data_IF_481900807555
#
_entry.id   IF_481900807555
#
_cell.length_a   1.000
_cell.length_b   1.000
_cell.length_c   1.000
_cell.angle_alpha   90.00
_cell.angle_beta   90.00
_cell.angle_gamma   90.00
#
_symmetry.space_group_name_H-M   'P 1'
#
loop_
_entity.id
_entity.type
_entity.pdbx_description
1 polymer ?
#
# COMPACT_ATOMS: atom_id res chain seq x y z
N UNK A 1 -10.34 16.24 -11.78
CA UNK A 1 -9.88 16.62 -11.05
C UNK A 1 -8.45 16.19 -10.53
N UNK A 2 -7.81 14.85 -11.49
CA UNK A 2 -6.57 14.41 -11.92
C UNK A 2 -5.12 15.76 -11.81
N UNK A 3 -5.88 16.24 -13.00
CA UNK A 3 -4.85 17.61 -13.65
C UNK A 3 -5.24 18.60 -12.28
N UNK A 4 -6.07 18.89 -11.71
CA UNK A 4 -5.93 19.79 -10.49
C UNK A 4 -5.36 19.47 -9.81
N UNK A 5 -5.34 18.17 -8.89
CA UNK A 5 -4.23 17.95 -7.57
C UNK A 5 -2.96 18.08 -8.55
N UNK A 6 -2.65 17.65 -10.14
CA UNK A 6 -0.99 17.88 -10.17
C UNK A 6 -0.55 19.27 -9.94
N UNK A 7 -1.68 19.79 -10.33
CA UNK A 7 -0.73 21.78 -10.18
C UNK A 7 -0.80 22.42 -8.88
N UNK A 8 -1.45 21.40 -7.66
CA UNK A 8 -1.29 21.95 -6.30
C UNK A 8 0.47 22.23 -5.73
N UNK A 9 0.83 23.48 -5.90
CA UNK A 9 2.01 23.56 -5.74
C UNK A 9 2.45 23.48 -3.97
N UNK A 10 1.20 23.90 -3.12
CA UNK A 10 1.05 23.80 -1.80
C UNK A 10 1.14 22.46 -0.82
N UNK A 11 0.76 21.62 -1.89
CA UNK A 11 0.20 20.17 -1.33
C UNK A 11 1.45 19.70 -0.61
N UNK A 12 1.07 19.30 1.13
CA UNK A 12 2.25 18.45 1.81
C UNK A 12 1.39 17.13 2.29
N UNK A 13 -0.10 17.04 2.50
CA UNK A 13 -0.38 15.92 2.58
C UNK A 13 -1.46 15.48 1.59
N UNK A 14 -1.40 13.85 1.32
CA UNK A 14 -2.10 13.86 0.19
C UNK A 14 -2.81 12.76 0.83
N UNK A 15 -4.47 12.46 1.04
CA UNK A 15 -4.82 11.35 1.21
C UNK A 15 -6.47 11.39 0.47
N UNK A 16 -6.23 10.07 -0.24
CA UNK A 16 -7.22 9.20 -1.52
C UNK A 16 -7.32 8.12 -0.55
N UNK A 17 -8.65 8.28 -0.46
CA UNK A 17 -9.64 6.95 0.17
C UNK A 17 -10.43 6.12 -0.95
N UNK A 18 -10.85 5.28 -1.60
CA UNK A 18 -11.65 5.09 -2.52
C UNK A 18 -12.98 4.14 -1.46
N UNK A 19 -13.96 4.23 -1.36
CA UNK A 19 -15.15 3.41 -0.75
C UNK A 19 -14.95 2.10 -1.43
N UNK A 20 -14.81 1.09 -0.82
CA UNK A 20 -15.62 -0.26 -1.23
C UNK A 20 -16.70 -0.36 -0.92
N UNK A 21 -17.82 -0.27 -1.67
CA UNK A 21 -18.86 -0.69 -1.30
C UNK A 21 -19.22 -1.39 -0.16
N UNK A 22 -19.75 -0.91 0.90
CA UNK A 22 -19.96 -2.12 2.09
C UNK A 22 -21.10 -2.92 1.83
N UNK A 23 -21.09 -4.41 1.74
CA UNK A 23 -21.54 -5.99 1.02
C UNK A 23 -23.25 -5.80 1.37
N UNK A 24 -23.60 -4.71 2.38
CA UNK A 24 -25.42 -4.38 2.20
C UNK A 24 -25.38 -3.55 1.36
N UNK A 25 -24.99 -3.13 0.09
CA UNK A 25 -25.41 -2.38 -0.77
C UNK A 25 -25.27 -2.95 -2.34
N UNK A 26 -26.26 -3.89 -2.97
CA UNK A 26 -26.29 -3.55 -4.39
C UNK A 26 -25.70 -3.33 -5.15
N UNK A 27 -24.00 -2.21 -5.89
CA UNK A 27 -23.94 -1.99 -6.45
C UNK A 27 -23.42 -2.86 -8.15
N UNK A 28 -24.02 -2.83 -9.06
CA UNK A 28 -23.88 -2.94 -10.25
C UNK A 28 -22.21 -3.81 -10.33
N UNK A 29 -22.00 -4.60 -10.79
CA UNK A 29 -20.42 -4.86 -11.40
C UNK A 29 -20.15 -4.08 -12.08
N UNK A 30 -20.96 -3.69 -13.19
CA UNK A 30 -20.47 -2.74 -14.47
C UNK A 30 -20.04 -1.63 -14.03
N UNK A 31 -20.81 -0.59 -12.75
CA UNK A 31 -21.08 0.47 -11.86
C UNK A 31 -18.92 0.36 -10.98
N UNK A 32 -18.85 -1.10 -10.42
CA UNK A 32 -17.41 -1.12 -10.28
C UNK A 32 -16.39 -1.09 -11.20
N UNK A 33 -16.60 -1.62 -12.10
CA UNK A 33 -15.55 -2.02 -13.53
C UNK A 33 -15.71 -0.04 -13.89
N UNK A 34 -16.74 0.57 -14.26
CA UNK A 34 -16.45 1.87 -14.90
C UNK A 34 -15.55 2.48 -13.77
N UNK A 35 -15.86 2.22 -12.73
CA UNK A 35 -14.86 3.10 -11.19
C UNK A 35 -13.44 3.11 -11.82
N UNK A 36 -13.24 1.42 -11.63
CA UNK A 36 -11.80 0.99 -11.86
C UNK A 36 -11.10 1.88 -13.17
N UNK A 37 -11.82 1.77 -14.42
CA UNK A 37 -11.01 2.17 -15.69
C UNK A 37 -11.08 4.39 -15.18
N UNK A 38 -11.67 4.61 -14.80
CA UNK A 38 -11.75 6.12 -14.27
C UNK A 38 -10.74 6.54 -13.05
N UNK A 39 -10.45 5.93 -12.16
CA UNK A 39 -9.18 5.57 -11.37
C UNK A 39 -8.05 5.12 -12.31
N UNK A 40 -7.93 4.43 -12.74
CA UNK A 40 -6.75 3.93 -13.45
C UNK A 40 -6.26 5.07 -14.70
N UNK A 41 -7.18 5.72 -15.32
CA UNK A 41 -7.02 6.87 -16.18
C UNK A 41 -6.52 8.25 -15.47
N UNK A 42 -7.08 8.47 -14.44
CA UNK A 42 -7.18 9.47 -13.42
C UNK A 42 -5.38 9.39 -12.20
N UNK A 43 -5.25 8.52 -12.69
CA UNK A 43 -3.93 7.85 -11.85
C UNK A 43 -2.20 8.08 -13.05
N UNK A 44 -3.19 7.72 -14.25
CA UNK A 44 -2.24 8.08 -15.47
C UNK A 44 -2.45 9.41 -16.12
N UNK A 45 -3.64 9.94 -15.24
CA UNK A 45 -3.31 11.76 -16.10
C UNK A 45 -2.34 12.12 -15.15
N UNK A 46 -2.37 11.65 -13.94
CA UNK A 46 -1.61 12.57 -12.70
C UNK A 46 0.01 12.45 -12.75
N UNK A 47 0.19 11.27 -13.10
CA UNK A 47 1.70 10.96 -13.48
C UNK A 47 2.30 11.36 -15.01
N UNK A 48 1.11 11.51 -15.59
CA UNK A 48 1.39 12.00 -16.91
C UNK A 48 2.54 12.99 -17.08
N UNK A 49 3.69 12.95 -18.35
CA UNK A 49 4.36 13.93 -18.00
C UNK A 49 5.49 14.03 -16.98
N UNK A 50 5.51 13.06 -16.13
CA UNK A 50 6.67 12.95 -14.83
C UNK A 50 6.05 13.07 -13.54
N UNK A 51 6.56 13.48 -11.97
CA UNK A 51 6.18 13.52 -11.14
C UNK A 51 5.64 14.87 -10.83
N UNK A 52 3.83 14.49 -10.05
CA UNK A 52 3.16 15.76 -9.74
C UNK A 52 4.17 17.10 -9.26
N UNK A 53 3.87 18.46 -9.09
CA UNK A 53 4.56 19.28 -9.01
C UNK A 53 5.01 19.37 -7.36
N UNK A 54 3.69 19.05 -6.69
CA UNK A 54 3.83 18.69 -5.14
C UNK A 54 4.78 17.41 -4.58
N UNK A 55 5.43 16.91 -5.07
CA UNK A 55 6.08 15.28 -4.92
C UNK A 55 7.20 15.63 -3.85
N UNK A 56 7.85 17.33 -4.50
CA UNK A 56 9.44 17.46 -3.49
C UNK A 56 8.79 17.80 -2.26
N UNK A 57 7.59 18.59 -1.70
CA UNK A 57 6.50 18.86 -0.53
C UNK A 57 6.11 17.69 -0.09
N UNK A 58 5.74 16.38 -0.59
CA UNK A 58 5.18 15.99 -0.20
C UNK A 58 5.80 15.54 1.10
N UNK A 59 4.21 15.12 2.60
CA UNK A 59 5.15 15.16 3.93
C UNK A 59 4.36 13.60 4.36
N UNK A 60 3.31 13.53 3.79
CA UNK A 60 1.82 12.20 4.08
C UNK A 60 1.43 11.81 2.74
N UNK A 61 1.71 10.50 2.00
CA UNK A 61 1.01 10.03 1.47
C UNK A 61 0.06 8.93 2.01
N UNK A 62 -0.85 9.30 1.84
CA UNK A 62 -2.11 8.32 2.30
C UNK A 62 -3.48 7.36 0.94
N UNK A 63 -3.23 6.64 0.90
CA UNK A 63 -3.74 5.50 -0.05
C UNK A 63 -4.57 4.63 0.53
N UNK A 64 -5.83 4.82 0.26
CA UNK A 64 -6.94 3.49 0.93
C UNK A 64 -7.82 3.00 -0.37
N UNK A 65 -8.21 1.66 -0.55
CA UNK A 65 -8.29 0.67 -1.81
C UNK A 65 -8.02 1.65 -3.33
N UNK A 66 -7.30 2.55 -3.43
CA UNK A 66 -6.52 2.88 -4.33
C UNK A 66 -5.37 1.69 -5.56
N UNK A 67 -6.37 1.61 -6.81
CA UNK A 67 -6.44 1.61 -7.87
C UNK A 67 -4.50 1.77 -8.75
N UNK A 68 -4.02 2.02 -8.06
CA UNK A 68 -2.98 2.45 -8.24
C UNK A 68 -1.85 1.35 -8.62
N UNK A 69 -1.05 1.71 -9.58
CA UNK A 69 -0.02 0.73 -10.22
C UNK A 69 1.71 1.12 -9.50
N UNK A 70 2.07 -0.35 -9.17
CA UNK A 70 3.72 0.45 -8.44
C UNK A 70 4.53 1.75 -9.23
N UNK A 71 4.42 1.33 -10.77
CA UNK A 71 5.41 2.53 -11.17
C UNK A 71 4.91 4.26 -11.40
N UNK A 72 3.84 4.16 -11.10
CA UNK A 72 2.60 5.20 -10.38
C UNK A 72 2.63 5.76 -9.17
N UNK A 73 2.98 4.72 -7.95
CA UNK A 73 3.77 5.08 -7.12
C UNK A 73 4.71 5.51 -7.08
N UNK A 74 5.98 4.54 -7.53
CA UNK A 74 7.62 5.16 -7.98
C UNK A 74 7.29 6.55 -7.97
N UNK A 75 6.52 7.19 -9.60
CA UNK A 75 6.55 8.04 -10.13
C UNK A 75 6.26 8.85 -8.98
N UNK A 76 5.17 9.21 -8.35
CA UNK A 76 4.84 10.22 -6.98
C UNK A 76 5.29 10.39 -5.56
N UNK A 77 6.34 9.14 -5.60
CA UNK A 77 7.32 9.51 -4.42
C UNK A 77 8.64 9.68 -4.87
N UNK A 78 8.95 9.61 -6.21
CA UNK A 78 10.52 9.54 -6.93
C UNK A 78 11.16 10.87 -6.43
N UNK A 79 10.19 12.37 -6.03
CA UNK A 79 11.29 13.36 -5.46
C UNK A 79 10.90 13.97 -4.18
N UNK A 80 10.23 12.82 -3.73
CA UNK A 80 9.95 13.36 -2.15
C UNK A 80 10.67 13.18 -1.09
N UNK A 81 11.42 13.61 -1.08
CA UNK A 81 12.79 13.87 -0.36
C UNK A 81 12.04 14.35 1.71
N UNK A 82 11.27 14.78 1.78
CA UNK A 82 10.41 14.80 2.93
C UNK A 82 9.47 14.11 3.73
N UNK A 83 9.15 13.25 2.50
CA UNK A 83 7.82 11.97 3.32
C UNK A 83 8.78 11.88 4.36
N UNK A 84 7.81 11.70 5.42
CA UNK A 84 8.09 10.90 6.95
C UNK A 84 6.59 9.33 6.82
N UNK A 85 5.62 10.16 6.26
CA UNK A 85 4.66 9.01 6.19
C UNK A 85 4.35 8.80 4.86
N UNK A 86 4.08 6.90 4.31
CA UNK A 86 3.69 6.50 3.60
C UNK A 86 2.51 5.41 4.07
N UNK A 87 1.28 5.28 3.35
CA UNK A 87 0.36 4.07 3.67
C UNK A 87 -0.12 3.83 2.48
N UNK A 88 -0.38 2.97 2.66
CA UNK A 88 -0.93 1.66 1.39
C UNK A 88 -1.46 0.72 2.03
N UNK A 89 -3.21 0.74 2.30
CA UNK A 89 -4.23 0.04 2.64
C UNK A 89 -5.14 -0.64 1.29
N UNK A 90 -5.01 -1.64 0.94
CA UNK A 90 -6.21 -1.69 0.37
C UNK A 90 -5.73 -1.89 -1.26
N UNK A 91 -4.58 -1.57 -1.50
CA UNK A 91 -4.22 -1.12 -2.54
C UNK A 91 -3.60 -2.42 -3.69
N UNK A 92 -4.65 -3.11 -3.95
CA UNK A 92 -4.57 -4.84 -5.14
C UNK A 92 -3.51 -4.50 -5.82
N UNK A 93 -3.08 -3.41 -6.38
CA UNK A 93 -2.74 -3.51 -8.13
C UNK A 93 -1.00 -3.49 -7.54
N UNK A 94 -0.84 -3.29 -6.14
CA UNK A 94 1.00 -3.33 -5.95
C UNK A 94 1.21 -4.51 -5.65
N UNK A 95 2.15 -5.08 -6.76
CA UNK A 95 3.51 -5.69 -7.07
C UNK A 95 4.41 -6.32 -5.88
N UNK A 96 4.91 -7.03 -5.90
CA UNK A 96 6.71 -7.35 -5.16
C UNK A 96 7.61 -5.87 -6.11
N UNK A 97 7.42 -5.55 -6.91
CA UNK A 97 8.18 -4.84 -7.66
C UNK A 97 8.19 -3.39 -6.63
N UNK A 98 7.28 -2.92 -5.64
CA UNK A 98 6.95 -2.12 -5.14
C UNK A 98 8.29 -1.14 -4.11
N UNK A 99 8.62 -2.39 -3.42
CA UNK A 99 9.80 -2.61 -3.25
C UNK A 99 11.03 -2.10 -3.65
N UNK A 100 11.15 -2.60 -5.12
CA UNK A 100 12.20 -1.99 -5.64
C UNK A 100 12.20 -0.48 -5.53
N UNK A 101 10.63 0.41 -6.21
CA UNK A 101 10.12 1.80 -6.05
C UNK A 101 10.86 2.15 -5.05
N UNK A 102 10.71 1.60 -3.73
CA UNK A 102 10.72 1.94 -2.12
C UNK A 102 11.99 2.41 -1.70
N UNK A 103 13.30 1.22 -2.20
CA UNK A 103 14.09 1.32 -2.26
C UNK A 103 14.79 2.45 -3.08
N UNK A 104 14.95 2.11 -4.19
CA UNK A 104 15.19 3.37 -5.07
C UNK A 104 14.98 5.15 -4.38
N UNK A 105 13.99 5.02 -3.82
CA UNK A 105 13.19 6.39 -3.03
C UNK A 105 14.38 7.31 -2.47
N UNK A 106 14.40 8.50 -3.14
CA UNK A 106 15.29 9.24 -2.07
C UNK A 106 15.16 9.86 -0.57
N UNK A 107 13.98 9.70 -0.28
CA UNK A 107 13.20 9.95 1.19
C UNK A 107 13.36 8.98 1.88
N UNK A 108 13.62 7.93 1.44
CA UNK A 108 13.44 6.13 1.95
C UNK A 108 14.20 6.61 3.70
N UNK A 109 15.73 7.55 3.66
CA UNK A 109 15.66 7.31 5.15
C UNK A 109 15.03 8.42 6.00
N UNK A 110 14.07 8.74 6.04
CA UNK A 110 13.14 10.12 6.32
C UNK A 110 11.85 9.85 6.98
N UNK A 111 11.59 8.50 6.40
CA UNK A 111 10.32 7.66 6.85
C UNK A 111 9.88 6.82 7.67
N UNK A 112 9.12 7.72 8.23
CA UNK A 112 8.76 7.02 10.09
C UNK A 112 7.78 6.18 10.05
N UNK A 113 6.76 6.40 9.07
CA UNK A 113 5.49 5.49 9.06
C UNK A 113 5.71 5.02 7.64
N UNK A 114 5.77 3.54 7.87
CA UNK A 114 5.09 2.37 6.62
C UNK A 114 3.65 1.75 7.10
N UNK A 115 3.09 1.91 6.28
CA UNK A 115 2.13 1.08 5.92
C UNK A 115 1.80 0.58 4.91
N UNK A 116 1.50 -0.71 4.60
CA UNK A 116 1.59 -1.83 3.42
C UNK A 116 0.76 -2.69 3.72
N UNK A 117 -0.76 -2.44 3.73
CA UNK A 117 -1.78 -3.04 5.13
C UNK A 117 -2.42 -3.58 3.39
N UNK A 118 -3.43 -4.90 3.61
CA UNK A 118 -4.43 -5.52 2.75
C UNK A 118 -3.92 -5.53 1.21
N UNK A 119 -2.97 -4.67 1.10
CA UNK A 119 -2.03 -4.98 -0.60
C UNK A 119 -2.19 -6.41 -1.02
N UNK A 120 -2.13 -7.42 -0.32
CA UNK A 120 -1.84 -9.00 -0.66
C UNK A 120 -0.58 -9.52 -1.60
N UNK A 121 0.31 -8.31 -1.35
CA UNK A 121 1.21 -8.26 -1.88
C UNK A 121 2.33 -9.78 -1.16
N UNK A 122 3.24 -10.27 -1.95
CA UNK A 122 4.25 -10.99 -1.63
C UNK A 122 5.47 -10.36 -1.18
N UNK A 123 5.65 -10.51 0.13
CA UNK A 123 7.14 -9.74 0.58
C UNK A 123 8.54 -11.37 0.74
N UNK A 124 9.58 -10.59 -0.07
CA UNK A 124 10.46 -11.57 -0.26
C UNK A 124 11.94 -10.70 0.29
N UNK A 125 12.83 -10.76 -0.76
CA UNK A 125 14.57 -9.99 -0.27
C UNK A 125 14.09 -8.98 -0.71
N UNK A 126 13.72 -8.03 -1.36
CA UNK A 126 13.29 -6.89 -1.73
C UNK A 126 12.72 -6.06 -0.83
N UNK A 127 12.15 -7.09 -0.27
CA UNK A 127 10.83 -6.04 0.75
C UNK A 127 11.82 -6.15 1.92
N UNK A 128 12.55 -6.87 2.25
CA UNK A 128 13.44 -7.04 3.48
C UNK A 128 14.96 -5.84 3.13
N UNK A 129 15.18 -5.52 2.13
CA UNK A 129 16.45 -4.61 1.29
C UNK A 129 15.98 -3.06 1.88
N UNK A 130 14.47 -2.98 0.89
CA UNK A 130 13.78 -1.68 1.06
C UNK A 130 13.28 -1.30 2.44
N UNK A 131 12.77 -1.98 3.00
CA UNK A 131 12.44 -1.69 4.72
C UNK A 131 14.00 -1.61 5.27
N UNK A 132 15.11 -2.43 5.72
CA UNK A 132 16.16 -2.51 6.05
C UNK A 132 17.01 -0.53 5.46
N UNK A 133 16.68 -0.30 4.36
CA UNK A 133 17.20 1.08 4.20
C UNK A 133 16.76 2.26 4.56
N UNK A 134 15.42 2.04 5.43
CA UNK A 134 14.74 2.75 5.96
C UNK A 134 14.91 2.97 7.75
N UNK A 135 15.95 3.34 7.98
CA UNK A 135 16.54 3.30 9.31
C UNK A 135 16.01 4.49 10.18
N UNK A 136 15.14 4.99 9.49
CA UNK A 136 14.56 6.38 10.71
C UNK A 136 12.60 5.61 10.96
N UNK A 137 12.15 4.31 10.71
CA UNK A 137 11.01 3.46 10.40
C UNK A 137 11.03 3.06 12.22
N UNK A 138 9.67 4.27 13.04
CA UNK A 138 9.23 3.64 14.48
C UNK A 138 7.75 3.26 13.69
N UNK A 139 7.19 3.31 13.14
CA UNK A 139 6.05 1.75 12.79
C UNK A 139 6.10 1.57 11.54
N UNK A 140 5.57 0.25 11.09
CA UNK A 140 6.06 -0.64 10.03
C UNK A 140 4.22 -1.10 10.35
N UNK A 141 3.78 -1.40 9.68
CA UNK A 141 2.35 -2.49 9.48
C UNK A 141 2.42 -3.26 7.63
N UNK A 142 2.15 -4.11 8.12
CA UNK A 142 2.16 -4.83 6.80
C UNK A 142 1.22 -6.54 7.10
N UNK A 143 0.26 -5.92 7.65
CA UNK A 143 -0.82 -6.56 7.73
C UNK A 143 -1.83 -7.30 6.47
N UNK A 144 -1.99 -8.12 6.34
CA UNK A 144 -2.54 -9.30 5.24
C UNK A 144 -1.19 -8.95 4.02
N UNK A 145 -0.06 -8.42 4.16
CA UNK A 145 0.91 -9.34 3.32
C UNK A 145 1.29 -10.69 3.61
N UNK A 146 1.63 -11.09 2.47
CA UNK A 146 2.16 -12.90 2.57
C UNK A 146 3.73 -12.93 2.62
N UNK A 147 4.37 -13.56 2.88
CA UNK A 147 5.48 -13.62 3.32
C UNK A 147 6.02 -14.91 2.56
N UNK A 148 7.05 -14.88 1.81
CA UNK A 148 7.82 -15.64 1.16
C UNK A 148 8.61 -16.92 1.78
N UNK A 149 9.02 -16.39 3.17
CA UNK A 149 9.11 -17.56 4.17
C UNK A 149 8.63 -16.84 5.41
N UNK A 150 7.54 -17.68 6.18
CA UNK A 150 6.80 -17.53 7.16
C UNK A 150 7.58 -17.07 8.28
N UNK A 151 7.54 -15.90 9.11
CA UNK A 151 8.16 -15.13 10.60
C UNK A 151 8.99 -14.65 9.61
N UNK A 152 9.70 -14.35 8.81
CA UNK A 152 11.12 -13.77 8.06
C UNK A 152 10.85 -12.13 8.86
N UNK A 153 9.81 -11.88 8.17
CA UNK A 153 9.51 -10.03 9.04
C UNK A 153 9.81 -10.16 10.30
N UNK A 154 8.93 -10.87 11.23
CA UNK A 154 9.43 -11.11 12.51
C UNK A 154 10.93 -11.06 13.24
N UNK A 155 11.35 -12.40 12.34
CA UNK A 155 12.81 -12.23 13.27
C UNK A 155 13.62 -10.90 12.51
N UNK A 156 13.56 -10.50 11.14
CA UNK A 156 14.54 -9.47 10.52
C UNK A 156 13.98 -8.09 11.41
N UNK A 157 12.84 -8.07 11.71
CA UNK A 157 12.03 -6.87 13.07
C UNK A 157 13.31 -7.10 14.32
N UNK A 158 13.00 -8.24 15.13
CA UNK A 158 13.50 -8.29 16.19
C UNK A 158 15.38 -8.51 15.94
N UNK A 159 15.65 -8.62 15.15
CA UNK A 159 17.65 -8.74 15.20
C UNK A 159 18.11 -7.41 14.67
N UNK A 160 17.32 -7.06 13.55
CA UNK A 160 17.86 -6.09 11.98
C UNK A 160 17.20 -4.96 12.63
N UNK A 161 16.05 -4.62 11.89
CA UNK A 161 15.38 -3.52 12.20
C UNK A 161 15.03 -2.74 13.43
N UNK A 162 14.47 -3.56 14.52
CA UNK A 162 14.41 -2.91 16.37
C UNK A 162 12.63 -1.91 15.92
N UNK A 163 12.00 -1.86 14.97
CA UNK A 163 11.00 -1.38 14.38
C UNK A 163 10.43 -1.29 16.36
N UNK A 164 9.74 0.05 16.65
CA UNK A 164 9.20 0.38 17.63
C UNK A 164 7.51 -0.94 17.40
N UNK A 165 6.94 -0.23 16.86
CA UNK A 165 5.30 -0.01 16.15
C UNK A 165 5.47 -1.32 14.94
N UNK A 166 5.41 -2.72 15.49
CA UNK A 166 5.82 -3.01 14.58
C UNK A 166 4.27 -4.16 14.24
N UNK A 167 3.74 -4.07 13.16
CA UNK A 167 2.32 -5.04 13.18
C UNK A 167 3.02 -5.73 11.75
N UNK A 168 2.91 -7.33 12.25
CA UNK A 168 3.71 -8.58 11.16
C UNK A 168 2.69 -8.87 10.69
N UNK A 169 3.07 -9.59 9.03
CA UNK A 169 2.46 -9.90 8.05
C UNK A 169 1.74 -11.36 8.69
N UNK A 170 0.17 -11.09 8.34
CA UNK A 170 -0.24 -11.93 8.92
C UNK A 170 -1.64 -12.50 7.55
N UNK A 171 -1.73 -13.27 7.16
CA UNK A 171 -2.37 -13.59 5.87
C UNK A 171 -3.87 -13.47 6.07
N UNK A 172 -4.72 -12.92 5.52
CA UNK A 172 -5.96 -13.45 6.26
C UNK A 172 -6.35 -14.62 5.58
N UNK A 173 -6.26 -15.88 6.12
CA UNK A 173 -7.00 -16.85 5.52
C UNK A 173 -8.15 -16.72 5.48
N UNK A 174 -8.67 -16.11 4.45
CA UNK A 174 -10.37 -16.18 3.74
C UNK A 174 -10.31 -17.04 3.67
N UNK A 175 -10.50 -18.32 4.79
CA UNK A 175 -11.27 -20.02 4.65
C UNK A 175 -10.28 -20.35 5.34
N UNK A 176 -9.44 -20.37 6.13
CA UNK A 176 -8.36 -21.17 6.90
C UNK A 176 -9.45 -21.94 8.41
N UNK A 177 -9.81 -20.70 9.10
CA UNK A 177 -10.65 -20.48 10.10
C UNK A 177 -12.41 -20.63 9.59
N UNK A 178 -12.95 -21.35 8.84
CA UNK A 178 -13.83 -21.38 8.55
C UNK A 178 -14.29 -22.70 8.95
N UNK A 179 -14.36 -23.21 10.00
CA UNK A 179 -14.45 -24.43 10.50
C UNK A 179 -16.33 -24.16 10.45
N UNK A 180 -16.70 -24.76 8.97
CA UNK A 180 -18.52 -25.01 9.08
C UNK A 180 -18.73 -26.19 9.53
N UNK A 181 -18.85 -26.03 11.10
CA UNK A 181 -20.26 -27.02 11.49
C UNK A 181 -20.97 -27.31 11.05
N UNK A 182 -20.90 -28.94 10.33
CA UNK A 182 -21.80 -29.21 9.91
C UNK A 182 -22.95 -29.85 10.61
N UNK A 183 -24.22 -29.25 10.90
CA UNK A 183 -24.85 -29.85 11.57
C UNK A 183 -25.30 -31.66 11.37
N UNK A 184 -25.04 -32.34 11.55
CA UNK A 184 -25.18 -33.62 10.90
C UNK A 184 -27.40 -34.54 10.54
N UNK A 185 -27.86 -33.71 11.07
CA UNK A 185 -28.97 -33.71 10.90
C UNK A 185 -29.16 -33.15 9.22
N UNK A 186 -28.71 -32.46 8.70
CA UNK A 186 -28.58 -31.93 7.55
C UNK A 186 -28.20 -32.96 5.99
N UNK A 187 -27.41 -34.46 6.57
CA UNK A 187 -27.11 -35.38 5.85
C UNK A 187 -27.80 -36.63 5.60
N UNK A 188 -29.50 -36.31 6.05
CA UNK A 188 -30.23 -37.59 6.31
C UNK A 188 -30.88 -37.39 4.95
#
# INVERSE_FOLDING_TARGET
>A
MALALRTLHALKTLALGFQTPLPTRFVPRSHVAAQRTQQHLAWKTLVDGGPPVWSRRLRSLRLEDAEIETAQLGMLVSESAACDELVLEGCRNLGKEVWCELQMWIGRGRVRVLEVAECGGVLGEKALDGIGGMGGLERLNLYDCREAQPGLMQRCNSTVWRIPHFVAPRPTTRGADMVIEVDPEYIA
#
